data_IF_120626578145
#
_entry.id   IF_120626578145
#
_cell.length_a   1.000
_cell.length_b   1.000
_cell.length_c   1.000
_cell.angle_alpha   90.00
_cell.angle_beta   90.00
_cell.angle_gamma   90.00
#
_symmetry.space_group_name_H-M   'P 1'
#
loop_
_entity.id
_entity.type
_entity.pdbx_description
1 polymer ?
#
# COMPACT_ATOMS: atom_id res chain seq x y z
N UNK A 1 -18.87 -55.13 -40.67
CA UNK A 1 -17.80 -53.89 -40.32
C UNK A 1 -18.45 -52.77 -40.05
N UNK A 2 -18.48 -52.90 -38.66
CA UNK A 2 -19.17 -51.95 -38.10
C UNK A 2 -18.74 -50.36 -38.07
N UNK A 3 -19.31 -49.26 -38.80
CA UNK A 3 -18.58 -47.95 -38.10
C UNK A 3 -19.13 -47.58 -36.91
N UNK A 4 -18.09 -47.13 -36.12
CA UNK A 4 -18.43 -46.28 -34.78
C UNK A 4 -18.42 -44.88 -35.03
N UNK A 5 -19.53 -43.89 -35.14
CA UNK A 5 -19.22 -42.62 -34.65
C UNK A 5 -18.68 -41.92 -33.46
N UNK A 6 -18.25 -41.22 -33.58
CA UNK A 6 -17.62 -40.13 -32.96
C UNK A 6 -18.55 -39.37 -32.32
N UNK A 7 -18.78 -39.70 -31.15
CA UNK A 7 -19.89 -39.30 -29.77
C UNK A 7 -19.31 -37.46 -29.67
N UNK A 8 -19.86 -36.47 -30.20
CA UNK A 8 -19.10 -35.65 -29.32
C UNK A 8 -19.94 -35.35 -27.95
N UNK A 9 -18.87 -35.42 -26.84
CA UNK A 9 -18.87 -35.06 -26.06
C UNK A 9 -19.69 -33.63 -25.50
N UNK A 10 -20.94 -33.51 -24.96
CA UNK A 10 -21.57 -32.55 -24.28
C UNK A 10 -20.77 -32.14 -23.42
N UNK A 11 -19.84 -30.73 -23.16
CA UNK A 11 -19.57 -30.24 -22.41
C UNK A 11 -20.57 -29.02 -21.76
N UNK A 12 -21.01 -29.25 -20.61
CA UNK A 12 -21.93 -28.82 -20.12
C UNK A 12 -21.30 -27.10 -19.83
N UNK A 13 -21.48 -26.29 -20.79
CA UNK A 13 -21.03 -24.70 -20.34
C UNK A 13 -21.57 -24.25 -19.13
N UNK A 14 -20.78 -23.85 -18.38
CA UNK A 14 -20.93 -23.12 -17.01
C UNK A 14 -22.04 -22.08 -17.07
N UNK A 15 -22.93 -21.69 -16.71
CA UNK A 15 -24.14 -20.71 -16.77
C UNK A 15 -23.30 -19.46 -15.82
N UNK A 16 -24.40 -18.14 -17.17
CA UNK A 16 -23.53 -16.92 -16.18
C UNK A 16 -23.43 -17.21 -14.52
N UNK A 17 -24.09 -17.87 -13.62
CA UNK A 17 -24.66 -17.39 -12.33
C UNK A 17 -23.00 -18.56 -11.34
N UNK A 18 -23.21 -19.95 -12.18
CA UNK A 18 -21.79 -20.73 -12.19
C UNK A 18 -20.66 -19.95 -12.21
N UNK A 19 -20.53 -19.47 -13.53
CA UNK A 19 -19.33 -18.19 -13.44
C UNK A 19 -18.74 -17.29 -12.41
N UNK A 20 -19.91 -16.79 -12.40
CA UNK A 20 -20.25 -15.24 -11.29
C UNK A 20 -19.85 -16.02 -9.92
N UNK A 21 -19.95 -16.82 -9.43
CA UNK A 21 -19.79 -18.16 -7.78
C UNK A 21 -18.71 -18.49 -8.15
N UNK A 22 -18.44 -18.69 -9.11
CA UNK A 22 -16.84 -19.34 -9.18
C UNK A 22 -15.50 -18.10 -9.09
N UNK A 23 -16.30 -17.29 -9.67
CA UNK A 23 -15.14 -16.04 -9.92
C UNK A 23 -14.99 -15.39 -8.63
N UNK A 24 -16.56 -15.13 -7.57
CA UNK A 24 -16.78 -14.96 -6.07
C UNK A 24 -15.71 -15.58 -5.19
N UNK A 25 -15.97 -16.59 -5.43
CA UNK A 25 -15.36 -17.89 -4.52
C UNK A 25 -13.50 -17.88 -5.27
N UNK A 26 -12.80 -17.19 -5.95
CA UNK A 26 -11.59 -16.71 -6.04
C UNK A 26 -11.41 -15.44 -6.44
N UNK A 27 -12.31 -14.42 -5.38
CA UNK A 27 -11.87 -12.96 -5.54
C UNK A 27 -11.08 -13.03 -4.88
N UNK A 28 -10.19 -11.85 -5.26
CA UNK A 28 -9.12 -11.31 -4.71
C UNK A 28 -9.53 -10.62 -3.17
N UNK A 29 -9.68 -10.81 -1.80
CA UNK A 29 -9.99 -10.33 -0.57
C UNK A 29 -8.28 -9.62 -0.28
N UNK A 30 -8.71 -8.23 -0.56
CA UNK A 30 -7.55 -7.22 -0.55
C UNK A 30 -7.17 -7.07 0.81
N UNK A 31 -8.47 -7.54 2.02
CA UNK A 31 -8.28 -6.91 3.60
C UNK A 31 -7.59 -7.93 4.17
N UNK A 32 -7.43 -9.11 3.66
CA UNK A 32 -7.44 -10.57 4.38
C UNK A 32 -6.12 -10.52 4.01
N UNK A 33 -5.67 -10.17 2.81
CA UNK A 33 -3.80 -10.21 2.46
C UNK A 33 -2.95 -9.61 3.34
N UNK A 34 -3.57 -8.04 3.70
CA UNK A 34 -3.18 -6.82 4.58
C UNK A 34 -3.09 -7.63 5.61
N UNK A 35 -3.94 -7.81 6.07
CA UNK A 35 -4.14 -8.28 7.74
C UNK A 35 -3.52 -9.43 8.05
N UNK A 36 -2.95 -10.09 6.92
CA UNK A 36 -1.83 -11.47 7.41
C UNK A 36 -0.43 -10.88 7.03
N UNK A 37 -0.26 -9.94 6.62
CA UNK A 37 1.77 -9.17 6.40
C UNK A 37 1.75 -8.28 7.74
N UNK A 38 0.47 -7.75 8.23
CA UNK A 38 0.42 -6.33 9.03
C UNK A 38 0.74 -6.15 10.20
N UNK A 39 1.04 -7.13 11.09
CA UNK A 39 1.77 -7.47 12.39
C UNK A 39 3.03 -7.84 12.56
N UNK A 40 2.79 -9.13 11.41
CA UNK A 40 4.40 -9.72 11.25
C UNK A 40 5.03 -9.33 10.45
N UNK A 41 4.94 -8.67 9.58
CA UNK A 41 6.02 -8.31 8.59
C UNK A 41 5.84 -6.08 8.52
N UNK A 42 4.58 -5.91 7.75
CA UNK A 42 4.70 -4.38 7.65
C UNK A 42 5.33 -3.63 8.77
N UNK A 43 4.58 -3.23 10.10
CA UNK A 43 4.69 -3.00 11.13
C UNK A 43 6.48 -2.90 11.56
N UNK A 44 6.87 -4.06 11.59
CA UNK A 44 8.15 -4.42 12.26
C UNK A 44 9.04 -3.53 10.86
N UNK A 45 9.07 -3.66 9.69
CA UNK A 45 9.57 -3.12 8.36
C UNK A 45 9.26 -1.78 8.79
N UNK A 46 8.47 -1.06 8.83
CA UNK A 46 8.51 0.34 9.33
C UNK A 46 8.92 0.92 10.24
N UNK A 47 9.40 0.13 11.31
CA UNK A 47 9.90 0.38 12.68
C UNK A 47 11.24 0.57 12.44
N UNK A 48 11.83 -0.50 11.82
CA UNK A 48 13.55 -0.68 11.08
C UNK A 48 13.82 0.29 10.01
N UNK A 49 13.13 0.63 9.35
CA UNK A 49 13.07 1.26 8.05
C UNK A 49 13.23 2.64 8.24
N UNK A 50 11.93 3.18 9.31
CA UNK A 50 12.10 4.54 9.27
C UNK A 50 13.28 5.07 9.99
N UNK A 51 13.35 6.32 9.19
CA UNK A 51 14.44 7.43 9.69
C UNK A 51 13.79 8.39 9.74
N UNK A 52 14.67 9.25 11.01
CA UNK A 52 14.45 10.44 11.47
C UNK A 52 13.86 11.65 10.20
N UNK A 53 12.99 12.38 10.59
CA UNK A 53 12.48 13.42 9.44
C UNK A 53 13.87 14.26 9.61
N UNK A 54 14.69 14.85 9.95
CA UNK A 54 15.27 15.54 9.61
C UNK A 54 16.53 14.75 8.65
N UNK A 55 16.93 13.74 8.84
CA UNK A 55 17.81 13.01 8.16
C UNK A 55 17.35 12.40 7.10
N UNK A 56 16.41 12.10 6.90
CA UNK A 56 15.80 11.54 5.52
C UNK A 56 15.56 13.16 4.65
N UNK A 57 15.07 13.89 5.00
CA UNK A 57 14.73 15.06 4.00
C UNK A 57 16.69 16.04 3.59
N UNK A 58 17.30 15.75 5.19
CA UNK A 58 18.61 16.30 4.27
C UNK A 58 19.02 14.86 3.25
N UNK A 59 19.06 13.79 3.41
CA UNK A 59 19.91 12.95 2.47
C UNK A 59 18.68 12.73 0.84
N UNK A 60 17.45 12.84 1.47
CA UNK A 60 16.62 12.93 0.35
C UNK A 60 16.81 14.48 -0.81
N UNK A 61 17.51 15.33 -0.45
CA UNK A 61 17.69 16.83 -0.77
C UNK A 61 19.16 16.58 -1.67
N UNK A 62 19.76 16.06 -0.81
CA UNK A 62 21.42 15.60 -1.24
C UNK A 62 21.63 14.26 -2.27
N UNK A 63 20.77 13.48 -2.03
CA UNK A 63 20.88 12.23 -3.25
C UNK A 63 19.39 11.24 -2.77
N UNK A 64 19.04 11.63 -3.70
CA UNK A 64 17.46 11.02 -3.42
C UNK A 64 17.29 9.43 -3.60
N UNK A 65 18.63 9.17 -4.66
CA UNK A 65 18.58 7.85 -4.71
C UNK A 65 19.29 7.18 -3.56
N UNK A 66 19.87 8.03 -2.66
CA UNK A 66 20.53 6.89 -1.41
C UNK A 66 19.65 6.67 -0.54
N UNK A 67 18.76 8.05 -0.70
CA UNK A 67 17.44 8.21 0.83
C UNK A 67 16.54 6.87 0.49
N UNK A 68 16.31 6.58 -1.17
CA UNK A 68 15.79 5.85 -1.07
C UNK A 68 15.92 4.73 -1.46
N UNK A 69 17.14 3.92 -1.28
CA UNK A 69 17.87 2.68 -0.68
C UNK A 69 17.89 2.44 0.82
N UNK A 70 18.10 3.59 1.34
CA UNK A 70 18.21 3.37 2.95
C UNK A 70 16.70 3.55 3.77
N UNK A 71 15.98 4.28 3.24
CA UNK A 71 14.57 4.69 3.68
C UNK A 71 13.24 4.29 3.09
N UNK A 72 13.68 4.03 1.76
CA UNK A 72 12.24 3.96 0.84
C UNK A 72 12.66 2.57 0.41
N UNK A 73 11.80 1.85 -0.51
CA UNK A 73 11.30 0.83 -1.57
C UNK A 73 12.69 0.45 -2.53
N UNK A 74 13.68 0.10 -2.65
CA UNK A 74 14.33 -0.44 -3.74
C UNK A 74 14.47 -0.66 -5.07
N UNK A 75 13.15 -1.84 -4.72
CA UNK A 75 12.42 -2.39 -5.69
C UNK A 75 11.07 -1.95 -6.03
N UNK A 76 11.25 -0.60 -6.18
CA UNK A 76 9.99 0.05 -6.41
C UNK A 76 9.81 0.22 -8.39
N UNK A 77 9.08 0.34 -9.25
CA UNK A 77 9.18 0.48 -10.45
C UNK A 77 9.86 1.24 -11.22
N UNK A 78 10.75 1.17 -12.24
CA UNK A 78 11.65 2.13 -12.08
C UNK A 78 11.28 3.64 -12.23
N UNK A 79 9.97 3.99 -13.10
CA UNK A 79 9.50 5.19 -13.32
C UNK A 79 8.45 5.98 -11.81
N UNK A 80 8.45 5.04 -10.69
CA UNK A 80 8.05 4.97 -9.91
C UNK A 80 8.30 6.35 -8.80
N UNK A 81 8.08 7.78 -8.17
CA UNK A 81 8.67 8.62 -7.10
C UNK A 81 9.23 7.64 -6.14
N UNK A 82 10.03 8.21 -5.44
CA UNK A 82 9.99 7.73 -4.01
C UNK A 82 9.59 7.62 -3.16
N UNK A 83 9.33 7.04 -2.22
CA UNK A 83 8.64 7.19 -0.92
C UNK A 83 9.33 6.23 -0.11
N UNK A 84 9.23 7.47 1.28
CA UNK A 84 10.35 7.44 2.31
C UNK A 84 9.33 6.85 3.48
N UNK A 85 9.93 5.82 4.33
CA UNK A 85 9.38 5.74 5.80
C UNK A 85 10.02 6.83 6.54
N UNK A 86 9.53 7.45 7.46
CA UNK A 86 9.82 8.38 8.16
C UNK A 86 9.48 8.48 9.74
N UNK A 87 10.13 8.70 10.94
CA UNK A 87 9.54 8.65 11.98
C UNK A 87 9.42 10.32 12.17
N UNK A 88 8.34 10.69 12.83
CA UNK A 88 8.35 12.54 13.60
C UNK A 88 8.27 12.76 15.04
N UNK A 89 8.69 12.80 15.74
CA UNK A 89 8.48 13.62 16.98
C UNK A 89 8.67 15.05 17.05
N UNK A 90 7.83 15.71 17.54
CA UNK A 90 7.57 17.24 17.37
C UNK A 90 5.82 17.70 18.17
N UNK A 91 6.31 18.88 17.99
CA UNK A 91 4.64 19.73 18.42
C UNK A 91 3.92 19.76 17.67
N UNK A 92 2.67 19.72 17.91
CA UNK A 92 1.22 20.11 16.87
C UNK A 92 0.72 21.52 16.99
N UNK A 93 1.14 21.95 15.56
CA UNK A 93 0.75 23.43 15.69
C UNK A 93 -0.31 23.63 15.40
N UNK A 94 -0.98 23.26 14.25
CA UNK A 94 -2.36 23.20 13.58
C UNK A 94 -2.89 21.96 13.67
N UNK A 95 -4.32 21.71 13.46
CA UNK A 95 -4.75 20.31 13.21
C UNK A 95 -6.78 20.82 12.18
N UNK A 96 -6.32 20.33 11.04
CA UNK A 96 -7.67 20.71 10.66
C UNK A 96 -8.50 18.77 10.82
N UNK A 97 -9.46 18.70 11.66
CA UNK A 97 -9.80 17.52 11.99
C UNK A 97 -11.06 17.84 11.28
N UNK A 98 -12.14 18.76 10.46
CA UNK A 98 -13.08 18.88 9.70
C UNK A 98 -13.74 18.07 8.63
N UNK A 99 -12.36 17.93 8.16
CA UNK A 99 -12.15 17.18 6.48
C UNK A 99 -12.22 15.71 6.84
N UNK A 100 -12.53 14.70 6.29
CA UNK A 100 -12.85 13.48 6.05
C UNK A 100 -11.15 13.13 5.84
N UNK A 101 -10.29 13.97 5.24
CA UNK A 101 -8.66 13.63 4.92
C UNK A 101 -8.10 14.48 6.35
N UNK A 102 -8.48 14.25 7.62
CA UNK A 102 -8.04 15.28 8.60
C UNK A 102 -6.40 15.40 8.70
N UNK A 103 -5.95 16.34 8.97
CA UNK A 103 -4.20 16.73 8.76
C UNK A 103 -4.21 17.31 10.17
N UNK A 104 -3.02 16.75 10.58
CA UNK A 104 -1.90 17.35 11.54
C UNK A 104 -0.36 18.29 10.99
N UNK A 105 -0.30 19.75 11.61
CA UNK A 105 0.95 20.29 11.40
C UNK A 105 1.67 19.87 12.18
N UNK A 106 2.86 19.45 11.95
CA UNK A 106 3.62 19.10 13.60
C UNK A 106 5.35 20.13 13.38
N UNK A 107 5.60 20.69 13.98
CA UNK A 107 6.49 21.62 14.23
C UNK A 107 7.87 20.23 14.96
N UNK A 108 9.06 20.06 14.31
CA UNK A 108 9.81 18.94 15.00
C UNK A 108 11.13 20.19 15.29
N UNK A 109 11.39 20.80 14.79
CA UNK A 109 12.08 22.08 15.75
C UNK A 109 12.34 22.81 16.64
N UNK A 110 10.96 23.30 17.11
CA UNK A 110 10.27 24.08 17.60
C UNK A 110 10.35 25.94 17.12
N UNK A 111 10.54 25.77 16.37
CA UNK A 111 10.45 26.99 15.28
C UNK A 111 9.04 28.21 15.50
N UNK A 112 7.94 27.16 15.67
CA UNK A 112 6.60 27.18 15.45
C UNK A 112 5.98 27.73 14.12
N UNK A 113 6.81 26.72 13.23
CA UNK A 113 6.25 26.81 11.86
C UNK A 113 6.26 25.09 11.55
N UNK A 114 5.21 24.47 10.60
CA UNK A 114 4.88 23.02 10.42
C UNK A 114 6.33 22.77 9.59
N UNK A 115 7.01 21.49 9.99
CA UNK A 115 7.72 21.31 9.30
C UNK A 115 7.27 19.43 8.45
N UNK A 116 6.13 19.39 8.85
CA UNK A 116 5.47 18.13 8.27
C UNK A 116 4.02 18.20 8.29
N UNK A 117 3.20 17.74 7.30
CA UNK A 117 1.77 17.59 7.33
C UNK A 117 1.40 15.88 7.67
N UNK A 118 1.29 15.53 8.91
CA UNK A 118 0.76 13.99 8.94
C UNK A 118 -1.28 13.77 8.77
N UNK A 119 -1.45 12.75 7.87
CA UNK A 119 -2.47 12.61 7.65
C UNK A 119 -3.23 11.66 9.14
N UNK A 120 -4.33 11.95 9.51
CA UNK A 120 -4.85 11.00 10.75
C UNK A 120 -6.37 10.63 10.58
N UNK A 121 -6.39 10.76 9.35
CA UNK A 121 -8.07 10.27 8.61
C UNK A 121 -8.86 10.39 9.37
N UNK A 122 -10.70 10.20 8.95
CA UNK A 122 -10.95 8.80 8.86
C UNK A 122 -10.73 8.14 7.76
N UNK A 123 -10.10 9.32 6.66
CA UNK A 123 -9.58 8.46 5.53
C UNK A 123 -8.43 8.75 4.56
N UNK A 124 -7.10 8.05 5.31
CA UNK A 124 -5.92 7.87 4.38
C UNK A 124 -5.60 7.88 3.17
N UNK A 125 -5.36 8.90 2.43
CA UNK A 125 -5.20 8.86 0.67
C UNK A 125 -3.85 8.29 0.42
N UNK A 126 -3.79 8.35 -0.98
CA UNK A 126 -2.63 7.55 -1.63
C UNK A 126 -2.07 6.06 -1.12
N UNK A 127 -1.11 6.13 -1.92
CA UNK A 127 -0.47 5.03 -1.68
C UNK A 127 0.85 4.64 -0.86
N UNK A 128 1.14 5.61 -0.40
CA UNK A 128 2.61 5.32 0.26
C UNK A 128 3.27 4.22 1.12
N UNK A 129 2.07 4.09 1.76
CA UNK A 129 2.63 2.67 2.89
C UNK A 129 2.23 1.27 1.62
N UNK A 130 1.90 0.93 1.28
CA UNK A 130 2.48 -0.30 0.55
C UNK A 130 3.43 0.10 -0.86
N UNK A 131 3.51 1.45 -1.22
CA UNK A 131 4.65 1.75 -2.03
C UNK A 131 6.23 1.49 -1.43
N UNK A 132 6.51 1.51 -0.34
CA UNK A 132 7.50 2.01 0.60
C UNK A 132 7.77 0.65 0.86
N UNK A 133 6.95 -0.78 1.03
CA UNK A 133 7.02 -2.36 1.50
C UNK A 133 8.14 -2.47 0.21
N UNK A 134 9.58 -2.72 0.75
CA UNK A 134 10.68 -3.76 -0.57
C UNK A 134 9.98 -5.31 -0.44
N UNK A 135 8.99 -5.91 0.28
CA UNK A 135 8.82 -6.98 -0.22
C UNK A 135 7.60 -7.34 -0.96
N UNK A 136 7.05 -6.74 -1.07
CA UNK A 136 5.38 -6.53 -2.08
C UNK A 136 5.82 -6.56 -2.90
N UNK A 137 5.40 -6.74 -4.07
CA UNK A 137 5.55 -6.74 -5.67
C UNK A 137 4.17 -6.88 -6.67
N UNK A 138 4.26 -5.74 -7.24
CA UNK A 138 3.49 -5.72 -8.41
C UNK A 138 3.05 -7.24 -8.87
N UNK A 139 3.89 -7.83 -9.44
CA UNK A 139 3.96 -8.90 -9.86
C UNK A 139 3.23 -10.26 -9.33
N UNK A 140 2.81 -10.13 -8.13
CA UNK A 140 1.92 -10.95 -6.95
C UNK A 140 0.36 -10.65 -7.16
N UNK A 141 0.57 -9.70 -8.01
CA UNK A 141 -1.43 -9.54 -8.18
C UNK A 141 -1.62 -9.97 -9.73
N UNK A 142 -2.89 -9.96 -9.86
CA UNK A 142 -3.24 -10.19 -11.29
C UNK A 142 -3.36 -9.18 -11.92
N UNK A 143 -3.44 -8.33 -11.38
CA UNK A 143 -3.84 -6.71 -12.37
C UNK A 143 -4.13 -6.03 -11.42
N UNK A 144 -3.80 -4.41 -12.29
CA UNK A 144 -3.73 -2.91 -11.88
C UNK A 144 -4.82 -2.31 -10.43
N UNK A 145 -6.38 -2.98 -10.92
CA UNK A 145 -7.08 -3.01 -9.57
C UNK A 145 -7.03 -3.61 -8.03
N UNK A 146 -6.59 -4.86 -8.23
CA UNK A 146 -6.06 -6.01 -7.18
C UNK A 146 -4.88 -4.83 -6.48
N UNK A 147 -3.88 -4.35 -7.36
CA UNK A 147 -2.77 -3.81 -6.52
C UNK A 147 -3.38 -2.59 -6.06
N UNK A 148 -4.24 -1.80 -6.48
CA UNK A 148 -4.76 -0.48 -6.28
C UNK A 148 -5.99 -1.14 -4.91
N UNK A 149 -6.79 -1.96 -4.92
CA UNK A 149 -7.54 -2.68 -3.65
C UNK A 149 -6.34 -2.62 -2.45
N UNK A 150 -5.07 -2.99 -2.79
CA UNK A 150 -4.67 -3.87 -1.61
C UNK A 150 -4.03 -2.67 -1.17
N UNK A 151 -3.82 -1.45 -1.97
CA UNK A 151 -2.59 -0.09 -1.82
C UNK A 151 -4.26 0.14 -0.47
N UNK A 152 -5.32 0.51 -1.36
CA UNK A 152 -6.46 0.96 -0.30
C UNK A 152 -6.59 0.31 1.34
N UNK A 153 -7.04 -1.12 0.77
CA UNK A 153 -6.96 -1.91 2.24
C UNK A 153 -6.35 -1.42 3.06
N UNK A 154 -4.43 -1.04 3.03
CA UNK A 154 -3.41 -0.72 3.54
C UNK A 154 -3.54 0.69 4.26
N UNK A 155 -4.58 1.54 3.62
CA UNK A 155 -4.75 2.69 4.48
C UNK A 155 -6.02 2.46 5.43
N UNK A 156 -6.66 1.63 4.97
CA UNK A 156 -7.82 1.18 5.77
C UNK A 156 -7.45 0.80 6.89
N UNK A 157 -6.63 -0.31 7.07
CA UNK A 157 -5.72 -0.93 8.25
C UNK A 157 -5.02 -0.10 9.08
N UNK A 158 -4.63 0.69 8.38
CA UNK A 158 -3.54 2.10 9.06
C UNK A 158 -4.65 3.34 10.21
N UNK A 159 -5.56 2.87 9.80
CA UNK A 159 -6.85 3.75 10.37
C UNK A 159 -7.55 3.33 10.67
N UNK A 160 -7.64 2.20 11.69
CA UNK A 160 -8.13 0.96 12.30
C UNK A 160 -7.91 1.00 14.35
#
# INVERSE_FOLDING_TARGET
MAAALPGCKIIKTPTAEEKAAAAAKTAFDPNAKVEAIWQSEAVPYFEKRAGDLKDVMQLSASSPDAAGEKYGNPRKQSSSPWTYAVKITGKVVAADTASRAATLDVDADGDGKADAKVQIGPALRGTALRDTLDFVNFNEFKNQIEWAQFGKAFNEKANT
#
